data_IF_605324421792
#
_entry.id   IF_605324421792
#
_cell.length_a   1.000
_cell.length_b   1.000
_cell.length_c   1.000
_cell.angle_alpha   90.00
_cell.angle_beta   90.00
_cell.angle_gamma   90.00
#
_symmetry.space_group_name_H-M   'P 1'
#
loop_
_entity.id
_entity.type
_entity.pdbx_description
1 polymer ?
#
# COMPACT_ATOMS: atom_id res chain seq x y z
N UNK A 1 -13.10 -26.69 -8.94
CA UNK A 1 -13.88 -26.53 -7.62
C UNK A 1 -13.41 -26.54 -6.14
N UNK A 2 -12.85 -25.03 -5.88
CA UNK A 2 -12.46 -25.16 -4.49
C UNK A 2 -13.63 -24.93 -3.40
N UNK A 3 -13.70 -25.71 -2.60
CA UNK A 3 -14.59 -25.72 -1.53
C UNK A 3 -13.48 -25.26 0.03
N UNK A 4 -14.01 -24.32 0.56
CA UNK A 4 -14.16 -23.66 1.85
C UNK A 4 -14.96 -23.41 2.57
N UNK A 5 -14.38 -23.95 3.83
CA UNK A 5 -15.25 -23.78 5.31
C UNK A 5 -15.34 -22.62 6.00
N UNK A 6 -16.65 -21.87 5.98
CA UNK A 6 -17.04 -21.11 7.00
C UNK A 6 -17.94 -21.48 8.18
N UNK A 7 -17.75 -21.21 9.52
CA UNK A 7 -18.24 -21.70 10.37
C UNK A 7 -19.49 -22.27 10.30
N UNK A 8 -19.66 -23.51 11.29
CA UNK A 8 -20.83 -23.78 11.00
C UNK A 8 -21.82 -24.45 9.59
N UNK A 9 -21.07 -25.53 8.66
CA UNK A 9 -21.77 -26.26 8.09
C UNK A 9 -22.54 -25.02 6.73
N UNK A 10 -22.32 -23.73 6.41
CA UNK A 10 -22.62 -23.68 5.36
C UNK A 10 -21.49 -23.58 4.18
N UNK A 11 -21.97 -24.16 3.14
CA UNK A 11 -20.85 -24.73 1.98
C UNK A 11 -21.52 -23.29 1.13
N UNK A 12 -20.69 -22.38 1.29
CA UNK A 12 -20.22 -20.88 0.30
C UNK A 12 -19.54 -21.67 -1.38
N UNK A 13 -20.62 -21.02 -2.30
CA UNK A 13 -20.05 -21.41 -3.50
C UNK A 13 -19.56 -19.94 -3.89
N UNK A 14 -18.35 -20.05 -4.02
CA UNK A 14 -17.84 -19.00 -4.35
C UNK A 14 -18.01 -18.93 -5.98
N UNK A 15 -18.75 -17.65 -6.23
CA UNK A 15 -18.98 -17.24 -7.71
C UNK A 15 -18.04 -17.18 -8.35
N UNK A 16 -17.75 -18.32 -10.11
CA UNK A 16 -16.85 -18.06 -10.54
C UNK A 16 -16.68 -16.34 -11.09
N UNK A 17 -15.51 -15.55 -11.04
CA UNK A 17 -15.69 -14.55 -11.76
C UNK A 17 -16.87 -13.72 -12.86
N UNK A 18 -17.17 -14.57 -13.37
CA UNK A 18 -18.40 -13.89 -13.94
C UNK A 18 -19.41 -14.98 -14.76
N UNK A 19 -19.93 -16.01 -13.64
CA UNK A 19 -20.97 -17.18 -14.18
C UNK A 19 -22.11 -16.65 -13.55
N UNK A 20 -23.13 -15.64 -14.04
CA UNK A 20 -24.54 -15.84 -13.96
C UNK A 20 -25.11 -14.43 -14.22
N UNK A 21 -25.87 -15.02 -15.94
CA UNK A 21 -27.26 -13.93 -16.22
C UNK A 21 -26.77 -13.26 -17.67
N UNK A 22 -27.19 -13.97 -18.30
CA UNK A 22 -27.24 -12.46 -19.44
C UNK A 22 -27.09 -11.09 -19.29
N UNK A 23 -25.99 -10.32 -19.44
CA UNK A 23 -26.20 -8.68 -18.75
C UNK A 23 -25.45 -7.96 -19.53
N UNK A 24 -25.79 -7.21 -20.49
CA UNK A 24 -25.12 -6.19 -21.63
C UNK A 24 -24.93 -4.61 -20.51
N UNK A 25 -25.26 -4.74 -19.56
CA UNK A 25 -25.03 -3.87 -18.42
C UNK A 25 -24.53 -3.69 -16.87
N UNK A 26 -23.49 -4.70 -17.06
CA UNK A 26 -22.93 -4.60 -15.87
C UNK A 26 -21.28 -5.43 -16.08
N UNK A 27 -20.53 -4.75 -16.12
CA UNK A 27 -19.07 -5.41 -16.18
C UNK A 27 -19.28 -5.80 -14.45
N UNK A 28 -18.30 -7.73 -14.51
CA UNK A 28 -18.51 -8.14 -13.41
C UNK A 28 -17.40 -7.05 -12.45
N UNK A 29 -17.51 -5.99 -11.72
CA UNK A 29 -17.11 -4.76 -11.10
C UNK A 29 -15.98 -4.94 -11.36
N UNK A 30 -14.53 -4.30 -11.58
CA UNK A 30 -14.15 -3.64 -11.44
C UNK A 30 -14.60 -3.08 -10.04
N UNK A 31 -14.51 -3.06 -8.54
CA UNK A 31 -15.02 -2.19 -7.55
C UNK A 31 -13.60 -0.84 -8.05
N UNK A 32 -14.32 0.20 -9.02
CA UNK A 32 -13.48 1.16 -9.18
C UNK A 32 -12.75 1.78 -7.99
N UNK A 33 -13.21 1.35 -6.84
CA UNK A 33 -12.32 2.24 -5.80
C UNK A 33 -11.37 0.92 -5.27
N UNK A 34 -10.95 -0.27 -5.68
CA UNK A 34 -10.10 -0.85 -5.45
C UNK A 34 -9.04 -0.57 -6.25
N UNK A 35 -9.50 -0.27 -7.71
CA UNK A 35 -8.25 0.35 -8.91
C UNK A 35 -7.71 1.84 -8.79
N UNK A 36 -8.26 2.26 -8.14
CA UNK A 36 -7.85 3.48 -7.49
C UNK A 36 -6.98 3.73 -6.25
N UNK A 37 -6.87 2.61 -5.40
CA UNK A 37 -6.45 2.17 -4.41
C UNK A 37 -5.21 1.62 -4.84
N UNK A 38 -5.20 0.65 -5.64
CA UNK A 38 -4.18 0.18 -6.19
C UNK A 38 -3.24 0.81 -6.54
N UNK A 39 -3.58 1.39 -7.52
CA UNK A 39 -2.36 2.64 -8.38
C UNK A 39 -2.33 3.79 -7.74
N UNK A 40 -2.72 4.05 -6.61
CA UNK A 40 -2.29 5.42 -5.74
C UNK A 40 -1.07 4.59 -4.59
N UNK A 41 -1.21 3.36 -4.37
CA UNK A 41 -0.23 2.93 -3.41
C UNK A 41 0.83 3.40 -3.69
N UNK A 42 1.75 3.26 -4.43
CA UNK A 42 3.14 3.54 -5.07
C UNK A 42 3.57 5.00 -5.06
N UNK A 43 2.31 5.63 -5.39
CA UNK A 43 2.77 7.01 -4.94
C UNK A 43 2.73 7.90 -3.17
N UNK A 44 1.99 6.99 -2.55
CA UNK A 44 2.45 7.33 -1.08
C UNK A 44 3.89 6.99 -0.52
N UNK A 45 4.92 6.60 -1.34
CA UNK A 45 6.12 6.03 -0.95
C UNK A 45 6.70 7.62 -1.55
N UNK A 46 6.16 8.54 -2.14
CA UNK A 46 7.25 9.69 -2.35
C UNK A 46 7.10 10.69 -1.09
N UNK A 47 6.22 10.18 -0.31
CA UNK A 47 5.97 11.01 1.27
C UNK A 47 7.33 10.12 2.54
N UNK A 48 7.41 8.96 2.10
CA UNK A 48 8.91 8.63 3.18
C UNK A 48 10.02 9.07 2.32
N UNK A 49 10.85 9.58 3.94
CA UNK A 49 12.16 9.59 3.79
C UNK A 49 12.98 8.44 3.91
N UNK A 50 14.19 9.32 3.77
CA UNK A 50 15.39 8.24 4.32
C UNK A 50 16.22 8.20 5.77
N UNK A 51 16.27 7.49 6.29
CA UNK A 51 16.83 7.33 8.04
C UNK A 51 18.28 6.67 7.77
N UNK A 52 19.09 7.43 7.67
CA UNK A 52 20.38 6.51 7.60
C UNK A 52 20.56 5.95 9.00
N UNK A 53 20.11 6.71 10.06
CA UNK A 53 20.54 5.85 11.67
C UNK A 53 19.57 4.78 11.91
N UNK A 54 18.87 4.19 10.99
CA UNK A 54 17.86 3.16 11.32
C UNK A 54 18.37 1.87 10.24
N UNK A 55 17.92 0.97 10.68
CA UNK A 55 18.04 -0.77 9.88
C UNK A 55 16.72 -1.29 9.62
N UNK A 56 17.17 -2.27 8.41
CA UNK A 56 16.11 -2.62 7.54
C UNK A 56 15.10 -1.91 6.84
N UNK A 57 13.37 -2.26 7.07
CA UNK A 57 12.62 -1.73 6.19
C UNK A 57 12.53 -0.08 7.01
N UNK A 58 12.55 0.17 8.78
CA UNK A 58 12.13 0.85 9.19
C UNK A 58 13.14 2.20 8.93
N UNK A 59 13.95 2.09 7.92
CA UNK A 59 14.81 3.25 7.21
C UNK A 59 13.88 4.21 6.41
N UNK A 60 12.68 3.61 6.02
CA UNK A 60 11.98 4.09 5.30
C UNK A 60 10.61 4.48 5.98
N UNK A 61 11.06 5.93 6.70
CA UNK A 61 9.85 6.34 7.63
C UNK A 61 9.52 8.18 7.21
N UNK A 62 8.06 8.16 7.68
CA UNK A 62 7.87 9.86 7.52
C UNK A 62 8.65 10.82 8.39
N UNK A 63 8.71 11.84 7.66
CA UNK A 63 9.18 12.85 8.49
C UNK A 63 10.76 13.20 8.59
N UNK A 64 11.35 14.08 9.37
CA UNK A 64 12.63 14.70 9.34
C UNK A 64 13.47 13.13 10.05
N UNK A 65 14.53 12.94 8.94
CA UNK A 65 15.23 12.37 9.87
C UNK A 65 16.33 12.47 11.43
N UNK A 66 17.08 11.50 12.18
CA UNK A 66 17.16 12.09 13.35
C UNK A 66 18.91 13.05 13.12
N UNK A 67 19.78 12.63 11.97
CA UNK A 67 20.97 13.57 11.45
C UNK A 67 20.10 14.65 10.96
N UNK A 68 19.28 14.65 10.13
CA UNK A 68 18.67 16.06 9.54
C UNK A 68 18.26 17.13 10.50
N UNK A 69 17.10 16.48 11.17
CA UNK A 69 17.08 17.61 12.42
C UNK A 69 17.88 18.47 13.26
N UNK A 70 18.90 17.61 13.68
CA UNK A 70 20.18 17.67 14.37
C UNK A 70 21.00 19.33 13.32
N UNK A 71 21.14 18.64 12.15
CA UNK A 71 21.79 19.96 11.09
C UNK A 71 20.98 21.13 11.01
N UNK A 72 19.51 21.06 11.19
CA UNK A 72 18.77 21.83 11.47
C UNK A 72 19.13 22.73 12.13
N UNK A 73 19.22 22.20 13.55
CA UNK A 73 19.22 23.12 14.45
C UNK A 73 20.56 23.43 15.50
N UNK A 74 21.58 22.76 14.51
CA UNK A 74 23.06 23.73 14.36
C UNK A 74 23.16 24.97 12.93
N UNK A 75 21.96 25.24 12.20
CA UNK A 75 21.95 26.02 11.38
C UNK A 75 21.28 27.00 11.93
N UNK A 76 20.71 26.98 12.34
CA UNK A 76 19.29 27.57 13.92
C UNK A 76 19.90 28.59 14.89
N UNK A 77 21.19 27.50 14.83
CA UNK A 77 21.98 28.03 16.21
C UNK A 77 23.78 29.06 15.59
N UNK A 78 22.99 29.40 14.45
CA UNK A 78 24.12 30.15 13.47
C UNK A 78 25.56 29.54 13.20
N UNK A 79 25.13 28.12 13.15
CA UNK A 79 26.47 27.41 12.79
C UNK A 79 26.42 27.01 10.97
N UNK A 80 27.80 27.62 10.59
CA UNK A 80 27.65 27.53 9.39
C UNK A 80 27.97 25.66 9.18
N UNK A 81 27.02 25.19 8.18
CA UNK A 81 27.37 23.71 7.94
C UNK A 81 26.99 23.92 6.62
N UNK A 82 28.35 22.94 5.76
CA UNK A 82 28.47 22.81 4.67
C UNK A 82 28.09 21.20 4.51
N UNK A 83 27.17 21.46 3.08
CA UNK A 83 26.93 20.38 2.34
C UNK A 83 26.73 20.03 0.98
N UNK A 84 26.98 19.46 0.41
CA UNK A 84 27.25 19.24 -1.34
C UNK A 84 25.02 19.87 -1.28
N UNK A 85 24.54 19.81 -0.89
CA UNK A 85 22.97 20.00 -1.17
C UNK A 85 22.65 21.30 -0.48
N UNK A 86 22.10 21.82 -0.77
CA UNK A 86 21.81 23.28 -0.86
C UNK A 86 20.20 23.43 -0.18
N UNK A 87 20.29 24.13 1.07
CA UNK A 87 19.68 24.10 2.24
C UNK A 87 17.66 23.85 2.18
N UNK A 88 17.44 24.28 0.67
CA UNK A 88 16.21 23.98 -0.11
C UNK A 88 15.59 22.98 0.18
N UNK A 89 16.46 21.91 -0.57
CA UNK A 89 16.49 20.84 -1.04
C UNK A 89 16.70 19.79 -0.02
N UNK A 90 16.97 19.74 1.29
CA UNK A 90 17.22 19.00 2.47
C UNK A 90 15.71 18.61 3.07
N UNK A 91 14.99 18.87 2.46
CA UNK A 91 13.70 18.11 3.43
C UNK A 91 12.67 17.20 1.71
N UNK A 92 13.31 17.18 0.62
CA UNK A 92 13.15 16.43 -0.55
C UNK A 92 12.96 14.98 -0.42
N UNK A 93 12.35 14.73 -0.87
CA UNK A 93 12.04 12.83 -1.06
C UNK A 93 13.98 12.37 -2.02
N UNK A 94 14.60 11.42 -0.72
CA UNK A 94 15.75 11.11 -1.27
C UNK A 94 15.68 10.10 -2.65
N UNK A 95 16.69 10.37 -3.49
CA UNK A 95 16.58 9.22 -4.48
C UNK A 95 15.78 7.84 -4.27
N UNK A 96 17.34 7.43 -2.87
CA UNK A 96 17.08 5.92 -2.74
C UNK A 96 15.05 5.75 -2.15
N UNK A 97 13.79 6.61 -2.54
CA UNK A 97 13.39 6.43 -2.27
C UNK A 97 12.16 6.58 -3.28
N UNK A 98 12.74 7.27 -4.15
CA UNK A 98 12.74 7.16 -5.85
C UNK A 98 12.99 6.08 -6.51
N UNK A 99 14.30 5.71 -6.05
CA UNK A 99 14.24 3.88 -6.70
C UNK A 99 13.52 3.08 -5.71
N UNK A 100 13.22 2.98 -4.80
CA UNK A 100 11.89 2.00 -4.00
C UNK A 100 10.80 2.31 -4.66
N UNK A 101 10.30 3.84 -5.35
CA UNK A 101 9.08 3.34 -6.02
C UNK A 101 8.56 2.73 -7.24
N UNK A 102 10.01 2.79 -8.38
CA UNK A 102 10.18 1.89 -9.65
C UNK A 102 9.69 0.68 -9.45
N UNK A 103 10.30 -0.22 -8.58
CA UNK A 103 9.64 -1.50 -8.25
C UNK A 103 7.67 -1.73 -7.34
N UNK A 104 8.21 -0.61 -6.88
CA UNK A 104 6.33 -1.14 -6.35
C UNK A 104 5.65 -0.66 -7.42
N UNK A 105 6.06 -0.05 -8.70
CA UNK A 105 5.12 0.61 -10.05
C UNK A 105 4.79 -1.25 -10.90
N UNK A 106 5.92 -1.51 -10.44
CA UNK A 106 6.33 -2.89 -11.86
C UNK A 106 5.47 -3.81 -10.80
N UNK A 107 5.60 -4.09 -9.79
CA UNK A 107 4.53 -5.18 -8.98
C UNK A 107 3.25 -5.04 -9.05
N UNK A 108 2.48 -3.51 -8.78
CA UNK A 108 1.37 -3.36 -8.93
C UNK A 108 0.89 -3.93 -10.48
N UNK A 109 1.60 -3.66 -11.27
CA UNK A 109 1.11 -4.03 -12.43
C UNK A 109 1.54 -5.54 -12.85
N UNK A 110 2.26 -5.92 -12.52
CA UNK A 110 3.02 -7.82 -12.90
C UNK A 110 1.73 -8.21 -11.70
N UNK A 111 1.33 -7.70 -10.82
CA UNK A 111 0.52 -8.61 -9.63
C UNK A 111 -1.15 -8.60 -9.36
N UNK A 112 -1.75 -6.97 -10.42
CA UNK A 112 -2.98 -6.75 -10.75
C UNK A 112 -3.78 -7.46 -10.94
N UNK A 113 -3.93 -9.01 -11.18
CA UNK A 113 -5.38 -10.18 -11.33
C UNK A 113 -5.09 -10.70 -9.82
N UNK A 114 -3.92 -10.92 -9.54
CA UNK A 114 -3.90 -11.54 -8.07
C UNK A 114 -4.25 -10.74 -6.99
N UNK A 115 -4.04 -9.44 -7.03
CA UNK A 115 -4.54 -8.71 -5.75
C UNK A 115 -5.72 -7.92 -6.22
N UNK A 116 -6.59 -8.39 -6.96
CA UNK A 116 -8.09 -8.07 -7.49
C UNK A 116 -8.12 -9.48 -6.86
N UNK A 117 -8.20 -9.95 -7.49
CA UNK A 117 -8.44 -11.70 -6.69
C UNK A 117 -8.46 -12.02 -5.43
N UNK A 118 -7.40 -11.43 -4.60
CA UNK A 118 -6.92 -11.73 -3.48
C UNK A 118 -8.26 -10.34 -2.55
N UNK A 119 -8.62 -9.51 -3.15
CA UNK A 119 -9.55 -8.12 -2.30
C UNK A 119 -10.86 -8.54 -2.81
N UNK A 120 -11.41 -9.60 -4.20
CA UNK A 120 -12.70 -10.23 -4.15
C UNK A 120 -12.49 -11.05 -2.76
N UNK A 121 -11.83 -12.19 -3.02
CA UNK A 121 -12.17 -12.84 -1.63
C UNK A 121 -11.30 -12.67 -0.24
N UNK A 122 -10.73 -11.50 -0.37
CA UNK A 122 -11.15 -10.71 1.38
C UNK A 122 -12.39 -10.22 1.43
N UNK A 123 -13.03 -9.19 0.38
CA UNK A 123 -14.20 -8.80 1.05
C UNK A 123 -15.50 -9.99 1.21
N UNK A 124 -15.28 -10.50 0.23
CA UNK A 124 -16.42 -12.29 0.19
C UNK A 124 -16.37 -13.01 1.89
N UNK A 125 -15.26 -13.79 2.07
CA UNK A 125 -15.05 -14.25 3.34
C UNK A 125 -15.07 -13.24 4.61
N UNK A 126 -14.49 -11.77 4.46
CA UNK A 126 -15.49 -11.11 5.70
C UNK A 126 -16.08 -10.55 5.85
N UNK A 127 -16.77 -10.27 4.72
CA UNK A 127 -18.64 -9.53 4.78
C UNK A 127 -19.64 -10.73 5.00
N UNK A 128 -18.98 -12.40 4.78
CA UNK A 128 -19.77 -13.09 4.60
C UNK A 128 -19.83 -14.01 5.80
N UNK A 129 -18.36 -14.69 6.31
CA UNK A 129 -18.02 -15.11 7.12
C UNK A 129 -17.45 -14.45 8.81
N UNK A 130 -17.06 -13.11 8.51
CA UNK A 130 -16.68 -12.33 9.86
C UNK A 130 -17.96 -12.07 10.64
N UNK A 131 -18.87 -11.85 10.19
CA UNK A 131 -19.99 -10.84 10.64
C UNK A 131 -21.29 -12.21 11.46
N UNK A 132 -20.26 -13.63 11.56
CA UNK A 132 -20.88 -14.32 12.65
C UNK A 132 -20.53 -14.48 14.23
N UNK A 133 -20.02 -13.27 14.60
CA UNK A 133 -19.87 -13.10 15.86
C UNK A 133 -21.11 -13.29 16.99
N UNK A 134 -21.64 -14.45 17.25
CA UNK A 134 -22.89 -14.77 18.01
C UNK A 134 -21.88 -14.62 19.84
N UNK A 135 -22.17 -13.42 20.36
CA UNK A 135 -21.59 -13.49 21.49
C UNK A 135 -22.75 -13.42 22.01
N UNK A 136 -22.99 -14.38 22.77
CA UNK A 136 -24.40 -15.26 23.84
C UNK A 136 -25.41 -16.14 22.84
#
# INVERSE_FOLDING_TARGET
MIWWSCGHDQWVHLPNKCEGRNTSDLPCGEDIRFIEVVENVCQRLSGYNLHKEREGSNRFAKGMSETFSTLHGLVHKGVKVVMDIPYELWNETSAEVTHLKKPCDVMVEQYEEVIEDWGFYFTFYTGVCMFGIRRV
#
